data_IF_924650947047
#
_entry.id   IF_924650947047
#
_cell.length_a   1.000
_cell.length_b   1.000
_cell.length_c   1.000
_cell.angle_alpha   90.00
_cell.angle_beta   90.00
_cell.angle_gamma   90.00
#
_symmetry.space_group_name_H-M   'P 1'
#
loop_
_entity.id
_entity.type
_entity.pdbx_description
1 polymer ?
#
# COMPACT_ATOMS: atom_id res chain seq x y z
N UNK A 1 24.54 3.51 -12.73
CA UNK A 1 23.63 3.29 -12.15
C UNK A 1 22.79 2.15 -11.81
N UNK A 2 23.27 1.17 -11.44
CA UNK A 2 22.18 -0.34 -11.49
C UNK A 2 21.57 -0.23 -10.55
N UNK A 3 20.13 -0.43 -10.98
CA UNK A 3 19.19 -0.25 -10.22
C UNK A 3 18.97 -1.88 -9.89
N UNK A 4 19.46 -2.55 -9.07
CA UNK A 4 18.95 -4.36 -8.57
C UNK A 4 17.56 -4.17 -8.76
N UNK A 5 16.43 -4.84 -10.02
CA UNK A 5 15.53 -4.94 -10.03
C UNK A 5 14.56 -5.65 -9.03
N UNK A 6 15.14 -6.44 -8.06
CA UNK A 6 14.82 -7.05 -6.84
C UNK A 6 14.72 -6.22 -5.32
N UNK A 7 15.26 -4.91 -5.86
CA UNK A 7 15.35 -3.88 -4.18
C UNK A 7 14.03 -3.21 -4.38
N UNK A 8 13.19 -3.30 -3.41
CA UNK A 8 11.85 -3.02 -2.96
C UNK A 8 12.22 -1.13 -3.05
N UNK A 9 11.43 -0.35 -3.61
CA UNK A 9 11.50 0.92 -3.55
C UNK A 9 10.80 1.49 -2.10
N UNK A 10 11.61 2.10 -1.20
CA UNK A 10 10.76 2.52 0.01
C UNK A 10 10.67 3.89 -0.57
N UNK A 11 10.11 4.80 0.47
CA UNK A 11 9.53 6.05 0.72
C UNK A 11 8.37 6.44 0.12
N UNK A 12 8.15 8.30 0.99
CA UNK A 12 6.50 8.43 0.82
C UNK A 12 6.17 8.85 -0.23
N UNK A 13 6.35 8.69 -1.76
CA UNK A 13 5.88 8.82 -2.61
C UNK A 13 6.09 7.32 -3.76
N UNK A 14 5.99 6.66 -2.45
CA UNK A 14 6.20 4.67 -3.65
C UNK A 14 4.73 3.97 -3.22
N UNK A 15 4.27 4.04 -4.89
CA UNK A 15 2.90 3.29 -5.04
C UNK A 15 3.16 1.98 -4.94
N UNK A 16 2.50 0.87 -4.61
CA UNK A 16 2.65 -0.25 -5.36
C UNK A 16 1.68 -0.67 -5.71
N UNK A 17 2.02 -1.65 -6.81
CA UNK A 17 0.61 -2.41 -7.44
C UNK A 17 0.86 -3.85 -8.10
N UNK A 18 0.39 -5.39 -7.24
CA UNK A 18 0.61 -6.35 -7.53
C UNK A 18 -0.53 -6.75 -8.52
N UNK A 19 -0.38 -7.73 -9.27
CA UNK A 19 -1.04 -9.25 -9.55
C UNK A 19 -1.66 -9.76 -8.12
N UNK A 20 -3.03 -10.11 -7.71
CA UNK A 20 -3.35 -10.91 -7.07
C UNK A 20 -3.10 -13.17 -7.82
N UNK A 21 -2.77 -13.32 -7.42
CA UNK A 21 -2.34 -15.14 -7.63
C UNK A 21 -3.54 -15.75 -8.25
N UNK A 22 -4.00 -16.08 -9.37
CA UNK A 22 -5.19 -16.62 -9.81
C UNK A 22 -6.11 -15.90 -9.94
N UNK A 23 -5.98 -14.68 -10.73
CA UNK A 23 -6.77 -13.97 -11.03
C UNK A 23 -6.32 -12.70 -11.85
N UNK A 24 -6.53 -11.97 -13.05
CA UNK A 24 -6.67 -10.84 -13.36
C UNK A 24 -6.81 -9.27 -12.55
N UNK A 25 -6.83 -9.90 -11.05
CA UNK A 25 -6.93 -8.58 -10.37
C UNK A 25 -5.56 -8.15 -10.00
N UNK A 26 -5.42 -6.71 -9.57
CA UNK A 26 -4.63 -5.72 -9.71
C UNK A 26 -5.21 -5.30 -8.04
N UNK A 27 -3.74 -5.31 -7.05
CA UNK A 27 -4.05 -4.62 -5.76
C UNK A 27 -3.26 -3.75 -5.57
N UNK A 28 -3.80 -2.63 -5.93
CA UNK A 28 -2.70 -0.83 -5.03
C UNK A 28 -2.48 -0.92 -3.72
N UNK A 29 -1.52 -0.51 -3.24
CA UNK A 29 -1.05 -0.16 -2.12
C UNK A 29 -0.77 1.48 -2.36
N UNK A 30 -1.73 2.94 -1.85
CA UNK A 30 -1.02 3.91 -2.34
C UNK A 30 -0.08 4.26 -0.98
N UNK A 31 1.01 5.41 -0.92
CA UNK A 31 1.78 5.73 -0.65
C UNK A 31 1.83 5.75 0.89
N UNK A 32 0.23 6.46 1.33
CA UNK A 32 0.02 6.57 2.28
C UNK A 32 -1.11 5.31 3.02
N UNK A 33 -0.82 4.45 2.48
CA UNK A 33 -0.54 2.76 2.74
C UNK A 33 -2.39 2.22 2.87
N UNK A 34 -3.01 2.86 2.05
CA UNK A 34 -4.72 2.47 1.98
C UNK A 34 -4.47 1.62 0.78
N UNK A 35 -5.37 0.98 0.74
CA UNK A 35 -5.46 -0.48 -0.37
C UNK A 35 -6.95 -0.03 -1.11
N UNK A 36 -6.81 -0.95 -2.72
CA UNK A 36 -8.00 -1.34 -3.61
C UNK A 36 -7.25 -2.16 -3.86
N UNK A 37 -8.93 -2.65 -4.92
CA UNK A 37 -8.45 -4.17 -5.82
C UNK A 37 -8.74 -3.50 -6.63
N UNK A 38 -8.74 -3.41 -8.25
CA UNK A 38 -9.79 -3.62 -9.34
C UNK A 38 -9.11 -4.49 -10.38
N UNK A 39 -9.93 -5.54 -11.29
CA UNK A 39 -9.63 -5.97 -12.17
C UNK A 39 -8.94 -5.09 -13.65
N UNK A 40 -9.50 -3.62 -13.79
CA UNK A 40 -9.02 -2.77 -14.86
C UNK A 40 -7.87 -2.01 -13.93
N UNK A 41 -6.91 -1.80 -14.58
CA UNK A 41 -5.52 -1.43 -14.42
C UNK A 41 -5.90 0.22 -14.28
N UNK A 42 -6.64 1.09 -15.73
CA UNK A 42 -6.60 2.08 -15.48
C UNK A 42 -7.86 2.98 -14.23
N UNK A 43 -8.75 1.71 -13.71
CA UNK A 43 -9.52 2.24 -12.75
C UNK A 43 -8.53 2.25 -11.35
N UNK A 44 -8.17 1.58 -11.05
CA UNK A 44 -6.62 1.21 -10.62
C UNK A 44 -5.51 2.60 -10.19
N UNK A 45 -5.47 2.97 -11.50
CA UNK A 45 -4.48 3.64 -11.61
C UNK A 45 -5.39 5.50 -10.80
N UNK A 46 -6.30 5.68 -11.38
CA UNK A 46 -7.34 6.51 -11.26
C UNK A 46 -7.67 6.63 -9.90
N UNK A 47 -7.86 5.69 -9.08
CA UNK A 47 -7.97 5.35 -7.47
C UNK A 47 -6.35 6.11 -6.80
N UNK A 48 -5.41 5.36 -7.44
CA UNK A 48 -4.38 5.67 -6.89
C UNK A 48 -3.90 7.21 -6.91
N UNK A 49 -4.50 7.74 -8.02
CA UNK A 49 -3.64 9.37 -8.41
C UNK A 49 -4.96 10.17 -7.82
N UNK A 50 -5.48 9.78 -7.05
CA UNK A 50 -6.57 10.60 -6.85
C UNK A 50 -6.26 11.02 -5.60
N UNK A 51 -5.58 10.27 -4.37
CA UNK A 51 -4.96 10.80 -3.09
C UNK A 51 -4.72 12.25 -3.44
N UNK A 52 -5.41 13.24 -2.31
CA UNK A 52 -6.09 12.79 -1.46
C UNK A 52 -7.57 12.42 -1.65
N UNK A 53 -7.95 12.70 -2.64
CA UNK A 53 -9.59 11.97 -2.92
C UNK A 53 -10.07 10.76 -2.53
N UNK A 54 -10.86 10.03 -2.08
CA UNK A 54 -11.48 8.72 -1.24
C UNK A 54 -10.44 8.31 -0.54
N UNK A 55 -9.33 8.77 -0.56
CA UNK A 55 -8.50 8.40 0.86
C UNK A 55 -7.61 9.15 1.29
N UNK A 56 -7.44 9.26 2.62
CA UNK A 56 -6.24 10.06 2.97
C UNK A 56 -5.19 9.01 3.73
N UNK A 57 -4.08 10.00 4.27
CA UNK A 57 -3.64 9.86 5.58
C UNK A 57 -4.05 9.24 6.78
N UNK A 58 -4.02 7.95 7.06
CA UNK A 58 -4.47 7.70 8.42
C UNK A 58 -3.89 8.31 9.60
N UNK A 59 -4.52 8.80 10.06
CA UNK A 59 -3.47 9.59 11.55
C UNK A 59 -2.92 8.52 11.57
N UNK A 60 -1.33 8.54 12.25
CA UNK A 60 -0.61 8.10 13.18
C UNK A 60 -1.67 6.77 14.00
N UNK A 61 -1.60 5.67 13.92
CA UNK A 61 -2.20 4.60 14.58
C UNK A 61 -1.93 4.23 15.98
N UNK A 62 -2.48 5.16 16.93
CA UNK A 62 -1.28 4.77 18.12
C UNK A 62 -0.81 3.79 18.62
N UNK A 63 0.51 3.79 18.88
CA UNK A 63 0.85 2.19 19.01
C UNK A 63 0.25 1.24 20.01
N UNK A 64 -0.14 0.77 19.49
CA UNK A 64 -0.92 -0.34 20.30
C UNK A 64 -0.33 -0.74 21.56
N UNK A 65 -1.01 -0.27 23.02
CA UNK A 65 -0.12 -0.76 24.43
C UNK A 65 0.71 -2.13 23.98
N UNK A 66 1.55 -1.92 24.63
CA UNK A 66 2.45 -3.01 24.86
C UNK A 66 2.15 -4.10 25.46
N UNK A 67 1.60 -5.38 25.23
CA UNK A 67 0.64 -6.10 26.02
C UNK A 67 1.93 -6.60 26.64
N UNK A 68 2.52 -5.72 27.95
CA UNK A 68 3.63 -6.96 28.81
C UNK A 68 2.99 -8.32 28.94
N UNK A 69 4.02 -9.38 28.18
CA UNK A 69 3.64 -10.79 28.59
C UNK A 69 4.19 -10.72 29.96
N UNK A 70 3.66 -10.58 31.02
CA UNK A 70 4.39 -11.18 32.51
C UNK A 70 4.81 -13.19 32.14
N UNK A 71 5.79 -12.96 32.00
CA UNK A 71 6.48 -14.33 32.55
C UNK A 71 6.38 -14.29 34.18
N UNK A 72 5.79 -15.49 34.39
CA UNK A 72 5.88 -15.64 35.75
C UNK A 72 6.66 -17.10 36.03
#
# INVERSE_FOLDING_TARGET
MSSQPNRMLRGPNVMRVVWLPGSDRLEGTCHCGARHVAEDPVTLWDWLLAHPVGHADALPRPPEPTREVAHA
#
